data_IF_242098853942
#
_entry.id   IF_242098853942
#
_cell.length_a   1.000
_cell.length_b   1.000
_cell.length_c   1.000
_cell.angle_alpha   90.00
_cell.angle_beta   90.00
_cell.angle_gamma   90.00
#
_symmetry.space_group_name_H-M   'P 1'
#
loop_
_entity.id
_entity.type
_entity.pdbx_description
1 polymer ?
#
# COMPACT_ATOMS: atom_id res chain seq x y z
N UNK A 1 14.13 26.41 -55.24
CA UNK A 1 15.11 27.43 -54.75
C UNK A 1 14.50 28.32 -53.59
N UNK A 2 15.07 28.33 -52.23
CA UNK A 2 16.27 27.94 -51.53
C UNK A 2 16.41 27.95 -50.29
N UNK A 3 16.16 26.73 -49.62
CA UNK A 3 16.63 27.34 -47.72
C UNK A 3 17.91 28.18 -47.44
N UNK A 4 17.96 28.41 -46.80
CA UNK A 4 18.64 28.66 -45.64
C UNK A 4 19.68 28.20 -44.68
N UNK A 5 20.44 27.39 -44.57
CA UNK A 5 21.19 26.91 -43.34
C UNK A 5 23.01 27.44 -43.34
N UNK A 6 23.52 27.57 -42.78
CA UNK A 6 23.75 27.58 -41.05
C UNK A 6 25.00 28.04 -40.40
N UNK A 7 25.45 28.21 -39.22
CA UNK A 7 26.52 28.32 -38.40
C UNK A 7 27.01 29.59 -38.09
N UNK A 8 27.88 29.70 -37.37
CA UNK A 8 28.92 29.02 -36.03
C UNK A 8 29.13 29.85 -34.78
N UNK A 9 29.00 28.26 -33.78
CA UNK A 9 29.43 28.59 -32.46
C UNK A 9 30.71 29.21 -32.13
N UNK A 10 30.72 30.31 -30.82
CA UNK A 10 32.11 30.10 -29.97
C UNK A 10 32.09 29.60 -28.60
N UNK A 11 32.76 28.81 -27.94
CA UNK A 11 32.79 28.38 -26.59
C UNK A 11 34.26 29.23 -25.93
N UNK A 12 34.33 29.93 -24.87
CA UNK A 12 34.95 30.78 -24.30
C UNK A 12 35.66 30.02 -22.63
N UNK A 13 36.61 29.42 -22.26
CA UNK A 13 36.96 28.92 -21.21
C UNK A 13 38.28 30.30 -20.73
N UNK A 14 38.30 30.57 -19.86
CA UNK A 14 39.27 30.99 -19.12
C UNK A 14 39.47 30.50 -17.79
N UNK A 15 40.80 30.18 -17.98
CA UNK A 15 41.66 29.53 -16.66
C UNK A 15 42.56 31.24 -16.32
N UNK A 16 42.38 31.87 -15.09
CA UNK A 16 43.82 31.76 -14.11
C UNK A 16 43.70 31.80 -12.90
N UNK A 17 44.93 31.48 -12.30
CA UNK A 17 45.66 31.96 -11.12
C UNK A 17 44.67 32.26 -9.91
N UNK A 18 45.05 32.08 -8.21
CA UNK A 18 46.28 31.15 -7.84
C UNK A 18 46.76 31.93 -6.88
N UNK A 19 46.54 32.51 -5.54
CA UNK A 19 47.98 32.39 -4.56
C UNK A 19 47.41 31.44 -3.05
N UNK A 20 48.35 30.86 -2.65
CA UNK A 20 48.40 30.13 -1.49
C UNK A 20 49.09 31.49 -0.21
N UNK A 21 48.35 31.56 1.30
CA UNK A 21 49.34 31.54 2.16
C UNK A 21 48.40 31.27 3.13
N UNK A 22 48.42 30.02 4.24
CA UNK A 22 49.38 29.73 5.71
C UNK A 22 48.61 30.02 6.58
N UNK A 23 48.77 29.36 7.60
CA UNK A 23 49.07 29.49 9.25
C UNK A 23 47.92 29.81 10.10
N UNK A 24 48.02 29.12 11.22
CA UNK A 24 46.96 29.13 12.80
C UNK A 24 45.66 28.20 12.97
N UNK A 25 45.83 27.17 13.16
CA UNK A 25 46.75 26.83 14.56
C UNK A 25 45.75 27.32 16.37
N UNK A 26 44.95 26.86 16.82
CA UNK A 26 44.42 26.40 18.30
C UNK A 26 43.75 24.78 18.24
N UNK A 27 44.09 24.65 19.66
CA UNK A 27 43.61 23.47 20.47
C UNK A 27 42.26 23.24 20.53
N UNK A 28 41.91 22.38 21.50
CA UNK A 28 41.15 21.79 22.80
C UNK A 28 39.92 20.94 22.28
N UNK A 29 40.09 19.44 22.34
CA UNK A 29 39.39 18.80 23.81
C UNK A 29 38.14 18.59 23.62
N UNK A 30 38.27 17.73 24.01
CA UNK A 30 36.35 16.67 24.33
C UNK A 30 36.17 15.18 24.05
N UNK A 31 36.92 14.53 24.67
CA UNK A 31 36.69 13.12 24.68
C UNK A 31 35.57 12.42 25.51
N UNK A 32 34.86 11.71 25.10
CA UNK A 32 33.72 11.04 25.43
C UNK A 32 33.60 9.37 25.33
N UNK A 33 33.70 8.59 26.26
CA UNK A 33 34.53 7.31 26.03
C UNK A 33 33.24 6.23 25.89
N UNK A 34 33.89 5.29 25.13
CA UNK A 34 33.82 3.59 25.06
C UNK A 34 33.11 3.55 26.16
N UNK A 35 31.64 2.64 26.33
CA UNK A 35 31.64 1.42 27.57
C UNK A 35 31.18 0.52 26.44
N UNK A 36 31.83 -0.21 26.47
CA UNK A 36 32.03 -1.84 25.84
C UNK A 36 31.32 -2.48 27.14
N UNK A 37 30.59 -3.60 26.71
CA UNK A 37 29.89 -4.92 27.60
C UNK A 37 30.34 -4.86 29.05
N UNK A 38 28.93 -5.29 29.57
CA UNK A 38 28.65 -6.64 30.90
C UNK A 38 27.92 -7.74 29.84
N UNK A 39 28.69 -8.62 29.85
CA UNK A 39 27.60 -10.01 29.86
C UNK A 39 27.51 -10.30 31.24
N UNK A 40 26.45 -10.62 31.59
CA UNK A 40 26.31 -11.49 32.48
C UNK A 40 24.96 -12.55 32.58
N UNK A 41 25.41 -13.71 32.28
CA UNK A 41 24.43 -14.86 32.44
C UNK A 41 23.03 -15.37 32.77
N UNK A 42 22.89 -16.24 31.60
CA UNK A 42 21.61 -16.98 31.86
C UNK A 42 21.64 -17.71 32.65
N UNK A 43 20.51 -18.43 33.27
CA UNK A 43 20.38 -19.45 33.97
C UNK A 43 20.14 -20.26 33.23
N UNK A 44 20.54 -22.22 33.53
CA UNK A 44 19.47 -23.04 32.63
C UNK A 44 19.48 -24.22 33.62
N UNK A 45 18.67 -24.86 33.68
CA UNK A 45 17.20 -25.42 34.01
C UNK A 45 17.45 -26.54 35.74
N UNK A 46 15.84 -26.11 35.99
CA UNK A 46 15.81 -26.72 36.94
C UNK A 46 14.58 -27.78 36.85
N UNK A 47 14.24 -28.80 36.41
CA UNK A 47 13.63 -29.96 36.82
C UNK A 47 12.16 -30.00 37.15
N UNK A 48 11.03 -30.55 36.48
CA UNK A 48 10.22 -30.95 36.68
C UNK A 48 10.11 -32.42 37.49
N UNK A 49 9.23 -33.54 37.99
CA UNK A 49 7.85 -33.76 38.29
C UNK A 49 7.41 -33.51 39.03
N UNK A 50 6.11 -34.41 39.40
CA UNK A 50 5.53 -35.21 38.74
C UNK A 50 3.77 -34.61 39.01
N UNK A 51 3.14 -35.23 37.81
CA UNK A 51 1.75 -35.45 37.44
C UNK A 51 1.00 -36.66 38.88
N UNK A 52 -0.64 -36.08 38.95
CA UNK A 52 -1.31 -37.01 39.52
C UNK A 52 -2.68 -36.77 38.62
N UNK A 53 -3.32 -38.56 37.77
CA UNK A 53 -3.90 -38.58 37.10
C UNK A 53 -5.07 -38.51 38.81
N UNK A 54 -6.35 -38.64 38.20
CA UNK A 54 -7.90 -39.68 38.93
C UNK A 54 -8.91 -39.64 37.91
N UNK A 55 -9.08 -40.19 37.39
CA UNK A 55 -10.49 -40.40 36.33
C UNK A 55 -11.34 -41.14 37.75
N UNK A 56 -12.30 -40.66 37.67
CA UNK A 56 -13.87 -40.75 37.63
C UNK A 56 -14.73 -42.02 36.84
N UNK A 57 -15.07 -42.45 37.22
CA UNK A 57 -16.04 -42.98 36.60
C UNK A 57 -17.09 -43.36 37.39
N UNK A 58 -18.26 -42.95 37.26
CA UNK A 58 -19.77 -43.17 37.63
C UNK A 58 -20.54 -42.97 36.16
N UNK A 59 -21.06 -44.20 36.19
CA UNK A 59 -22.06 -44.87 35.38
C UNK A 59 -23.39 -44.84 36.15
N UNK A 60 -24.48 -44.38 35.92
CA UNK A 60 -26.12 -45.19 35.82
C UNK A 60 -27.13 -44.12 35.19
N UNK A 61 -27.41 -44.84 34.37
CA UNK A 61 -28.96 -45.11 34.11
C UNK A 61 -29.77 -44.26 33.88
N UNK A 62 -30.49 -44.35 32.33
CA UNK A 62 -31.71 -43.97 30.91
C UNK A 62 -32.49 -43.39 31.71
N UNK A 63 -32.51 -42.42 31.25
CA UNK A 63 -34.22 -41.31 31.39
C UNK A 63 -34.38 -41.17 29.74
N UNK A 64 -35.34 -42.66 29.28
CA UNK A 64 -35.70 -41.87 27.35
C UNK A 64 -37.04 -41.00 27.52
N UNK A 65 -36.65 -39.51 26.55
CA UNK A 65 -37.27 -38.81 26.54
C UNK A 65 -36.91 -38.19 25.02
N UNK A 66 -38.30 -37.75 24.28
CA UNK A 66 -38.67 -38.32 22.98
C UNK A 66 -37.28 -36.90 22.02
N UNK A 67 -37.02 -37.80 20.67
CA UNK A 67 -36.16 -36.79 19.84
C UNK A 67 -37.32 -35.63 18.99
N UNK A 68 -36.58 -34.68 19.55
CA UNK A 68 -36.77 -33.21 18.99
C UNK A 68 -35.85 -32.82 17.86
N UNK A 69 -35.76 -32.79 16.67
CA UNK A 69 -35.15 -32.74 15.62
C UNK A 69 -35.62 -31.10 16.00
N UNK A 70 -33.73 -30.26 16.12
CA UNK A 70 -33.65 -28.62 16.15
C UNK A 70 -32.96 -28.88 15.17
N UNK A 71 -33.52 -28.56 13.49
CA UNK A 71 -32.81 -27.69 12.89
C UNK A 71 -32.78 -26.53 13.11
N UNK A 72 -31.63 -25.63 13.04
CA UNK A 72 -31.86 -24.62 13.40
C UNK A 72 -32.23 -23.94 11.61
N UNK A 73 -33.14 -23.31 11.96
CA UNK A 73 -34.00 -22.60 11.02
C UNK A 73 -32.83 -21.23 11.07
N UNK A 74 -32.04 -21.53 9.91
CA UNK A 74 -31.14 -20.58 9.56
C UNK A 74 -32.02 -19.42 8.96
N UNK A 75 -32.49 -18.47 9.69
CA UNK A 75 -32.86 -17.19 8.64
C UNK A 75 -32.45 -17.08 7.36
N UNK A 76 -33.35 -16.82 6.63
CA UNK A 76 -32.63 -16.71 4.76
C UNK A 76 -31.61 -15.18 5.53
N UNK A 77 -31.00 -15.60 4.95
CA UNK A 77 -29.86 -14.05 4.78
C UNK A 77 -30.96 -13.07 4.24
N UNK A 78 -30.50 -11.68 4.61
CA UNK A 78 -31.70 -10.90 4.47
C UNK A 78 -31.87 -10.89 2.77
N UNK A 79 -33.04 -11.13 2.07
CA UNK A 79 -33.21 -11.25 0.71
C UNK A 79 -32.48 -9.77 -0.12
N UNK A 80 -31.80 -10.52 -1.19
CA UNK A 80 -31.21 -9.31 -2.34
C UNK A 80 -32.24 -8.45 -2.50
N UNK A 81 -33.21 -8.12 -1.87
CA UNK A 81 -34.11 -6.91 -2.19
C UNK A 81 -33.10 -5.58 -3.05
N UNK A 82 -33.23 -5.22 -3.79
CA UNK A 82 -32.70 -4.01 -4.70
C UNK A 82 -32.86 -2.88 -3.89
N UNK A 83 -31.77 -2.57 -3.27
CA UNK A 83 -31.18 -1.30 -2.65
C UNK A 83 -31.09 -0.48 -3.61
N UNK A 84 -31.23 1.02 -3.39
CA UNK A 84 -31.13 1.54 -4.21
C UNK A 84 -30.11 1.44 -5.70
N UNK A 85 -28.92 1.69 -4.96
CA UNK A 85 -27.69 0.96 -5.85
C UNK A 85 -28.07 0.48 -7.26
N UNK A 86 -29.31 -0.84 -6.78
CA UNK A 86 -29.97 -1.89 -8.05
C UNK A 86 -30.63 -0.85 -9.04
N UNK A 87 -31.55 0.01 -8.39
CA UNK A 87 -32.54 0.15 -8.96
C UNK A 87 -32.18 1.52 -10.05
N UNK A 88 -31.12 2.25 -9.51
CA UNK A 88 -30.62 3.74 -10.43
C UNK A 88 -29.10 3.34 -11.27
N UNK A 89 -28.54 1.72 -10.39
CA UNK A 89 -27.14 1.60 -10.80
C UNK A 89 -26.92 0.80 -11.93
N UNK A 90 -26.04 0.83 -13.12
CA UNK A 90 -25.80 -0.03 -13.83
C UNK A 90 -24.15 -0.82 -12.86
N UNK A 91 -24.76 -1.94 -12.72
CA UNK A 91 -23.75 -3.16 -12.31
C UNK A 91 -22.44 -3.42 -12.80
N UNK A 92 -22.87 -3.26 -14.10
CA UNK A 92 -21.80 -3.53 -15.20
C UNK A 92 -20.90 -2.98 -15.16
N UNK A 93 -21.15 -1.27 -14.75
CA UNK A 93 -20.04 -0.27 -14.71
C UNK A 93 -19.67 0.13 -13.08
N UNK A 94 -19.29 -0.73 -12.55
CA UNK A 94 -18.92 -0.88 -11.26
C UNK A 94 -17.49 -0.23 -11.56
N UNK A 95 -17.42 1.18 -10.41
CA UNK A 95 -16.23 1.35 -10.57
C UNK A 95 -15.76 1.58 -9.03
N UNK A 96 -14.54 1.47 -8.49
CA UNK A 96 -13.86 1.42 -7.20
C UNK A 96 -13.24 2.92 -6.99
N UNK A 97 -13.33 3.76 -6.17
CA UNK A 97 -12.30 4.77 -5.78
C UNK A 97 -11.93 4.85 -4.49
N UNK A 98 -10.78 5.61 -4.40
CA UNK A 98 -10.04 6.00 -2.71
C UNK A 98 -8.82 6.87 -3.10
N UNK A 99 -8.99 7.49 -2.21
CA UNK A 99 -7.72 8.35 -2.02
C UNK A 99 -6.84 7.94 -0.64
N UNK A 100 -5.45 7.78 -0.76
CA UNK A 100 -4.45 7.79 0.26
C UNK A 100 -4.55 6.21 0.92
N UNK A 101 -5.38 6.13 1.97
CA UNK A 101 -5.75 4.97 2.66
C UNK A 101 -7.23 4.40 2.18
N UNK A 102 -7.68 4.94 1.56
CA UNK A 102 -8.88 4.80 0.40
C UNK A 102 -8.72 4.13 -0.33
N UNK A 103 -7.48 4.29 -0.72
CA UNK A 103 -7.22 4.24 -2.22
C UNK A 103 -6.38 2.71 -1.37
N UNK A 104 -5.60 2.29 -0.65
CA UNK A 104 -5.31 1.08 -0.06
C UNK A 104 -6.22 -0.13 0.42
N UNK A 105 -7.77 0.49 0.81
CA UNK A 105 -9.14 -0.65 0.95
C UNK A 105 -9.42 -0.70 -0.59
N UNK A 106 -9.35 0.48 -1.88
CA UNK A 106 -9.65 -0.46 -3.09
C UNK A 106 -9.21 -1.15 -3.31
N UNK A 107 -7.31 -1.80 -3.03
CA UNK A 107 -6.77 -2.88 -3.49
C UNK A 107 -7.09 -3.82 -2.51
N UNK A 108 -7.30 -3.85 -1.34
CA UNK A 108 -7.78 -4.93 -0.58
C UNK A 108 -9.02 -5.54 -0.90
N UNK A 109 -10.17 -4.69 -1.53
CA UNK A 109 -11.51 -5.21 -1.79
C UNK A 109 -11.53 -5.37 -3.10
N UNK A 110 -10.35 -5.13 -4.13
CA UNK A 110 -10.09 -5.87 -5.26
C UNK A 110 -9.40 -7.16 -5.13
N UNK A 111 -8.48 -7.85 -4.19
CA UNK A 111 -8.21 -9.19 -3.67
C UNK A 111 -9.31 -10.15 -3.77
N UNK A 112 -10.29 -9.06 -2.31
CA UNK A 112 -10.81 -10.45 -1.65
C UNK A 112 -12.26 -10.37 -3.24
N UNK A 113 -12.73 -9.63 -3.95
CA UNK A 113 -13.52 -9.74 -4.81
C UNK A 113 -13.07 -10.72 -5.87
N UNK A 114 -11.85 -11.39 -6.27
CA UNK A 114 -11.17 -12.45 -7.12
C UNK A 114 -11.54 -13.44 -6.33
N UNK A 115 -11.47 -13.58 -5.34
CA UNK A 115 -11.62 -14.83 -3.96
C UNK A 115 -12.59 -15.48 -4.08
N UNK A 116 -13.72 -14.22 -4.69
CA UNK A 116 -15.27 -14.36 -4.10
C UNK A 116 -16.20 -14.61 -5.20
N UNK A 117 -16.36 -15.50 -6.32
CA UNK A 117 -17.39 -15.70 -7.31
C UNK A 117 -18.68 -14.40 -7.40
N UNK A 118 -18.98 -14.74 -6.28
CA UNK A 118 -20.33 -13.54 -5.68
C UNK A 118 -20.17 -12.89 -6.14
N UNK A 119 -19.20 -11.44 -6.24
CA UNK A 119 -18.46 -10.44 -6.19
C UNK A 119 -19.03 -9.78 -7.47
N UNK A 120 -20.00 -8.72 -7.19
CA UNK A 120 -19.81 -8.12 -9.18
C UNK A 120 -18.73 -7.87 -9.47
N UNK A 121 -18.51 -7.38 -10.96
CA UNK A 121 -17.94 -7.54 -11.61
C UNK A 121 -17.18 -5.94 -11.66
N UNK A 122 -16.04 -5.52 -11.34
CA UNK A 122 -15.20 -4.27 -10.95
C UNK A 122 -14.92 -3.94 -12.49
N UNK A 123 -15.59 -3.07 -13.46
CA UNK A 123 -15.49 -2.28 -14.43
C UNK A 123 -14.17 -1.68 -13.75
N UNK A 124 -13.74 -0.43 -13.41
CA UNK A 124 -12.65 -0.15 -13.15
C UNK A 124 -11.69 0.06 -11.73
N UNK A 125 -10.78 0.44 -11.19
CA UNK A 125 -10.54 0.87 -9.82
C UNK A 125 -9.52 2.32 -9.93
N UNK A 126 -9.50 2.95 -9.57
CA UNK A 126 -8.81 4.52 -9.45
C UNK A 126 -8.41 4.59 -8.00
N UNK A 127 -7.02 4.89 -8.06
CA UNK A 127 -6.56 4.63 -6.80
C UNK A 127 -5.51 5.99 -7.11
N UNK A 128 -6.22 6.78 -5.96
CA UNK A 128 -5.28 8.21 -5.75
C UNK A 128 -4.25 8.14 -5.04
N UNK A 129 -3.13 8.62 -5.33
CA UNK A 129 -1.87 8.56 -4.33
C UNK A 129 -2.25 7.59 -3.46
N UNK A 130 -2.24 5.93 -3.58
CA UNK A 130 -2.39 5.19 -2.67
C UNK A 130 -1.61 5.05 -1.49
N UNK A 131 -1.97 4.83 -0.22
CA UNK A 131 -1.10 4.23 0.64
C UNK A 131 -0.67 3.28 1.12
N UNK A 132 0.46 2.97 -0.14
CA UNK A 132 1.21 1.61 0.20
C UNK A 132 2.48 2.03 1.16
N UNK A 133 2.87 0.65 1.90
CA UNK A 133 4.60 0.59 2.88
C UNK A 133 5.00 -0.57 2.18
N UNK A 134 6.23 -0.40 3.13
CA UNK A 134 7.16 -1.04 3.23
C UNK A 134 8.12 -1.32 4.22
N UNK A 135 8.90 -2.07 4.95
CA UNK A 135 10.42 -1.88 5.65
C UNK A 135 11.24 -1.18 4.96
N UNK A 136 11.27 -1.76 3.32
CA UNK A 136 12.65 -1.42 2.38
C UNK A 136 11.90 -0.49 1.88
N UNK A 137 12.71 0.59 1.93
CA UNK A 137 12.73 1.71 0.77
C UNK A 137 12.61 1.09 -1.04
N UNK A 138 11.55 0.98 -2.14
CA UNK A 138 11.78 1.29 -3.06
C UNK A 138 12.53 2.36 -4.05
N UNK A 139 13.71 2.07 -5.53
CA UNK A 139 13.62 2.50 -6.50
C UNK A 139 12.93 4.50 -5.88
N UNK A 140 13.67 5.44 -5.21
CA UNK A 140 13.63 6.48 -5.32
C UNK A 140 12.91 7.27 -4.37
N UNK A 141 12.22 6.29 -3.43
CA UNK A 141 11.47 6.37 -1.84
C UNK A 141 12.96 6.76 -1.07
N UNK A 142 12.13 7.87 -0.03
CA UNK A 142 12.71 8.55 1.12
C UNK A 142 12.86 7.70 2.14
N UNK A 143 13.68 6.92 3.17
CA UNK A 143 13.80 6.20 3.91
C UNK A 143 12.90 6.41 4.92
N UNK A 144 12.38 8.25 5.59
CA UNK A 144 11.78 8.43 6.36
C UNK A 144 10.36 8.39 6.07
N UNK A 145 9.79 8.44 4.60
CA UNK A 145 8.62 7.36 4.22
C UNK A 145 8.61 6.32 4.69
N UNK A 146 8.57 5.34 4.45
CA UNK A 146 8.57 3.56 5.01
C UNK A 146 8.79 3.70 6.50
N UNK A 147 9.64 4.52 7.32
CA UNK A 147 9.13 4.85 9.02
C UNK A 147 7.93 5.24 8.89
N UNK A 148 7.44 6.56 8.29
CA UNK A 148 6.27 7.48 8.65
C UNK A 148 5.18 6.10 8.83
N UNK A 149 5.17 5.65 7.26
CA UNK A 149 4.26 4.39 7.25
C UNK A 149 3.83 3.37 7.91
N UNK A 150 4.97 2.66 8.18
CA UNK A 150 5.36 1.83 9.41
C UNK A 150 4.93 2.03 10.41
N UNK A 151 5.35 3.33 11.55
CA UNK A 151 4.82 3.74 12.59
C UNK A 151 3.08 3.83 12.40
N UNK A 152 2.97 4.34 11.19
CA UNK A 152 1.05 4.79 11.13
C UNK A 152 0.42 3.57 10.95
N UNK A 153 0.84 2.60 10.16
CA UNK A 153 0.55 1.04 9.98
C UNK A 153 0.10 0.06 11.12
N UNK A 154 1.63 0.18 11.81
CA UNK A 154 1.32 -0.32 13.69
C UNK A 154 0.73 0.12 14.53
N UNK A 155 -0.28 1.21 14.26
CA UNK A 155 -0.97 2.00 15.38
C UNK A 155 -2.45 1.85 14.55
N UNK A 156 -2.52 1.30 12.95
CA UNK A 156 -4.01 1.60 12.68
C UNK A 156 -3.90 0.35 12.64
N UNK A 157 -2.92 -0.91 12.48
CA UNK A 157 -3.42 -2.35 12.67
C UNK A 157 -1.96 -3.00 13.28
N UNK A 158 -2.66 -3.08 14.60
CA UNK A 158 -1.71 -3.47 15.49
C UNK A 158 -1.33 -5.09 16.13
N UNK A 159 -2.79 -5.98 15.23
CA UNK A 159 -2.02 -7.39 15.21
C UNK A 159 -1.30 -7.36 13.62
N UNK A 160 -0.72 -6.83 12.94
CA UNK A 160 -0.17 -6.68 11.56
C UNK A 160 0.90 -7.82 11.55
N UNK A 161 0.87 -8.83 10.91
CA UNK A 161 1.85 -9.95 10.54
C UNK A 161 2.61 -9.57 9.45
N UNK A 162 3.98 -9.14 10.20
CA UNK A 162 5.13 -8.81 9.01
C UNK A 162 5.62 -6.71 9.37
N UNK A 163 4.43 -6.48 10.24
CA UNK A 163 4.65 -5.07 10.31
C UNK A 163 4.26 -4.21 9.20
N UNK A 164 5.94 -3.46 8.86
CA UNK A 164 5.27 -2.61 7.62
C UNK A 164 5.39 -3.93 6.31
N UNK A 165 5.74 -4.58 6.27
CA UNK A 165 5.63 -5.37 5.32
C UNK A 165 3.98 -6.31 5.60
N UNK A 166 3.25 -6.18 5.93
CA UNK A 166 2.02 -6.55 5.80
C UNK A 166 1.64 -6.55 4.50
N UNK A 167 0.92 -7.71 3.99
CA UNK A 167 0.46 -7.74 2.78
C UNK A 167 -0.86 -6.51 2.52
N UNK A 168 -1.67 -5.87 3.54
CA UNK A 168 -2.15 -5.02 3.17
C UNK A 168 -1.54 -4.03 3.35
N UNK A 169 -0.44 -3.64 3.91
CA UNK A 169 0.04 -2.49 3.07
C UNK A 169 1.40 -2.13 2.16
N UNK A 170 1.73 -3.37 2.07
CA UNK A 170 2.70 -3.98 0.73
C UNK A 170 1.94 -4.73 -0.11
N UNK A 171 1.44 -4.88 -1.21
CA UNK A 171 0.84 -5.51 -2.02
C UNK A 171 2.27 -6.02 -2.19
N UNK A 172 3.57 -5.57 -2.35
CA UNK A 172 4.82 -6.01 -3.21
C UNK A 172 5.45 -6.93 -2.24
N UNK A 173 5.06 -7.18 -0.89
CA UNK A 173 5.76 -7.94 -0.20
C UNK A 173 6.21 -9.07 -0.32
N UNK A 174 7.30 -10.22 0.12
CA UNK A 174 7.12 -11.66 -0.36
C UNK A 174 6.04 -12.65 0.13
N UNK A 175 5.22 -13.18 -0.02
CA UNK A 175 4.32 -13.87 0.17
C UNK A 175 2.89 -13.10 0.20
N UNK A 176 2.57 -11.48 -0.24
CA UNK A 176 1.51 -11.31 -0.79
C UNK A 176 0.94 -11.70 -1.50
N UNK A 177 -0.76 -11.47 -1.68
CA UNK A 177 -1.57 -12.43 -3.16
C UNK A 177 -0.69 -11.59 -4.46
N UNK A 178 -0.66 -12.72 -5.29
CA UNK A 178 -0.40 -12.38 -6.83
C UNK A 178 -1.17 -11.53 -7.07
N UNK A 179 -0.25 -10.43 -8.14
CA UNK A 179 -1.41 -9.29 -8.38
C UNK A 179 -2.35 -10.12 -9.81
N UNK A 180 -2.11 -10.83 -10.68
CA UNK A 180 -2.67 -11.47 -11.14
C UNK A 180 -3.87 -11.71 -10.65
N UNK A 181 -4.25 -11.50 -9.83
CA UNK A 181 -6.05 -12.48 -8.96
C UNK A 181 -6.37 -10.46 -9.61
N UNK A 182 -6.12 -9.03 -9.34
CA UNK A 182 -6.83 -8.49 -9.36
C UNK A 182 -8.16 -8.06 -10.05
N UNK A 183 -9.13 -7.72 -9.00
CA UNK A 183 -10.72 -8.56 -9.59
C UNK A 183 -11.02 -7.36 -10.39
N UNK A 184 -10.45 -6.68 -10.78
CA UNK A 184 -11.16 -5.35 -12.00
C UNK A 184 -10.34 -5.55 -13.10
N UNK A 185 -11.06 -5.02 -14.20
CA UNK A 185 -10.85 -5.12 -15.88
C UNK A 185 -9.73 -3.80 -16.25
N UNK A 186 -9.67 -2.75 -15.47
CA UNK A 186 -8.94 -1.50 -15.67
C UNK A 186 -8.68 -0.67 -14.16
N UNK A 187 -7.18 -0.34 -14.29
CA UNK A 187 -6.57 0.62 -13.34
C UNK A 187 -6.31 1.92 -13.52
N UNK A 188 -6.35 3.00 -12.55
CA UNK A 188 -5.76 4.00 -12.82
C UNK A 188 -5.10 4.17 -11.68
N UNK A 189 -3.67 4.45 -11.64
CA UNK A 189 -2.57 4.68 -10.39
C UNK A 189 -2.79 6.12 -10.35
N UNK A 190 -2.70 6.74 -9.74
CA UNK A 190 -2.30 8.47 -9.68
C UNK A 190 -0.98 8.58 -8.64
N UNK A 191 -0.39 10.06 -9.03
CA UNK A 191 1.39 10.29 -7.55
C UNK A 191 0.96 11.66 -7.93
N UNK A 192 1.27 12.25 -6.28
CA UNK A 192 1.72 13.67 -7.10
C UNK A 192 3.62 13.11 -6.74
N UNK A 193 3.92 14.13 -7.51
CA UNK A 193 5.79 13.57 -7.70
C UNK A 193 6.58 13.84 -6.67
N UNK A 194 5.80 15.00 -5.73
CA UNK A 194 6.45 15.52 -4.76
C UNK A 194 6.02 14.95 -3.54
N UNK A 195 5.04 14.06 -3.82
CA UNK A 195 4.74 12.76 -2.33
C UNK A 195 5.59 11.84 -2.28
N UNK A 196 5.98 11.66 -0.48
CA UNK A 196 6.77 10.83 -0.16
C UNK A 196 6.79 9.25 -1.18
N UNK A 197 5.43 9.12 -1.26
CA UNK A 197 4.76 8.05 -1.69
C UNK A 197 5.37 7.80 -2.89
N UNK A 198 5.16 8.82 -3.81
CA UNK A 198 5.02 8.46 -5.24
C UNK A 198 6.30 7.63 -6.07
N UNK A 199 7.03 7.52 -5.18
CA UNK A 199 7.64 6.27 -6.10
C UNK A 199 7.22 4.81 -5.93
N UNK A 200 6.72 4.65 -4.33
CA UNK A 200 6.35 3.70 -4.33
C UNK A 200 4.55 3.13 -4.75
N UNK A 201 4.04 4.12 -5.47
CA UNK A 201 3.05 4.13 -6.05
C UNK A 201 3.08 4.23 -7.20
N UNK A 202 4.26 4.77 -7.98
CA UNK A 202 4.77 4.00 -9.40
C UNK A 202 5.49 2.28 -9.42
N UNK A 203 6.01 2.31 -8.58
CA UNK A 203 6.31 0.92 -8.26
C UNK A 203 5.38 -0.24 -8.52
N UNK A 204 4.33 0.20 -7.85
CA UNK A 204 2.92 -0.72 -7.63
C UNK A 204 2.38 -0.45 -9.30
N UNK A 205 2.37 0.40 -9.66
CA UNK A 205 2.02 1.15 -11.00
C UNK A 205 2.53 -0.31 -11.83
N UNK A 206 3.83 0.01 -11.88
CA UNK A 206 4.94 -0.91 -12.35
C UNK A 206 4.63 -2.47 -12.44
N UNK A 207 4.63 -2.53 -11.22
CA UNK A 207 4.18 -4.12 -10.79
C UNK A 207 3.09 -4.79 -11.31
N UNK A 208 1.99 -3.95 -11.08
CA UNK A 208 0.38 -4.87 -12.10
C UNK A 208 0.98 -4.84 -13.47
N UNK A 209 1.29 -3.78 -14.27
CA UNK A 209 1.58 -3.51 -15.45
C UNK A 209 2.51 -4.66 -15.90
N UNK A 210 3.41 -4.68 -15.36
CA UNK A 210 4.39 -6.30 -15.48
C UNK A 210 4.04 -7.46 -15.10
N UNK A 211 2.94 -7.56 -14.47
CA UNK A 211 1.98 -8.89 -13.91
C UNK A 211 1.04 -9.94 -15.14
N UNK A 212 1.21 -11.28 -14.67
CA UNK A 212 0.49 -11.48 -15.82
C UNK A 212 -1.12 -11.38 -15.46
N UNK A 213 -1.54 -10.13 -14.87
CA UNK A 213 -2.76 -9.47 -14.72
C UNK A 213 -3.51 -9.61 -16.28
N UNK A 214 -4.88 -9.82 -16.50
CA UNK A 214 -5.37 -9.80 -17.59
C UNK A 214 -5.91 -8.24 -17.65
N UNK A 215 -5.70 -6.79 -16.96
CA UNK A 215 -6.16 -6.28 -16.89
C UNK A 215 -4.98 -5.20 -17.61
N UNK A 216 -5.86 -3.84 -17.99
CA UNK A 216 -5.11 -2.67 -18.06
C UNK A 216 -4.39 -1.71 -17.24
N UNK A 217 -3.58 -1.17 -17.05
CA UNK A 217 -2.80 -0.48 -16.00
C UNK A 217 -3.03 1.03 -16.24
N UNK A 218 -3.02 2.08 -16.15
CA UNK A 218 -3.32 3.71 -16.37
C UNK A 218 -2.06 4.29 -15.42
N UNK A 219 -0.95 5.01 -15.92
CA UNK A 219 -0.67 5.87 -14.95
C UNK A 219 -0.84 7.61 -14.80
N UNK A 220 -0.99 8.29 -14.00
CA UNK A 220 -0.93 10.12 -13.86
C UNK A 220 -0.15 10.34 -12.52
N UNK A 221 0.91 10.81 -13.39
CA UNK A 221 1.87 11.93 -12.08
C UNK A 221 1.59 13.23 -12.61
N UNK A 222 1.26 13.91 -11.05
CA UNK A 222 1.00 15.24 -11.77
C UNK A 222 2.57 15.90 -10.90
N UNK A 223 3.42 16.94 -11.50
CA UNK A 223 4.49 17.31 -11.47
C UNK A 223 4.32 18.62 -10.43
N UNK A 224 5.55 18.66 -9.43
CA UNK A 224 5.25 19.17 -8.00
C UNK A 224 3.94 19.10 -7.41
N UNK A 225 3.44 18.24 -7.39
CA UNK A 225 2.36 18.17 -6.41
C UNK A 225 2.67 17.14 -5.24
N UNK A 226 1.95 17.61 -4.20
CA UNK A 226 2.07 16.55 -2.88
C UNK A 226 0.82 15.63 -2.34
N UNK A 227 1.06 14.93 -1.49
CA UNK A 227 -0.05 14.36 -1.30
C UNK A 227 -1.39 14.64 -1.33
N UNK A 228 -2.43 13.78 -2.14
CA UNK A 228 -3.70 14.22 -2.36
C UNK A 228 -4.00 15.86 -2.02
N UNK A 229 -2.87 16.37 -3.07
CA UNK A 229 -3.30 17.80 -3.31
C UNK A 229 -4.28 18.54 -3.40
N UNK A 230 -5.02 17.93 -4.30
CA UNK A 230 -6.58 17.86 -5.05
C UNK A 230 -7.71 18.48 -4.20
N UNK A 231 -7.60 17.58 -3.07
CA UNK A 231 -8.60 18.12 -1.91
C UNK A 231 -7.84 19.04 -1.26
N UNK A 232 -6.78 19.83 -1.11
CA UNK A 232 -6.18 20.86 -0.47
C UNK A 232 -6.93 21.99 -1.38
N UNK A 233 -5.97 21.99 -2.95
CA UNK A 233 -5.98 22.69 -3.95
C UNK A 233 -6.96 21.99 -5.34
N UNK A 234 -8.71 22.46 -4.85
CA UNK A 234 -9.01 21.52 -6.12
C UNK A 234 -9.28 22.66 -7.40
N UNK A 235 -9.18 23.80 -7.32
CA UNK A 235 -8.88 24.74 -8.61
C UNK A 235 -8.08 24.93 -9.27
N UNK A 236 -6.78 24.08 -8.23
CA UNK A 236 -5.41 24.56 -9.28
C UNK A 236 -5.41 23.38 -10.76
N UNK A 237 -4.63 24.03 -11.77
CA UNK A 237 -4.37 23.43 -12.91
C UNK A 237 -3.98 22.09 -13.39
N UNK A 238 -3.30 21.07 -12.08
CA UNK A 238 -2.67 19.68 -11.80
C UNK A 238 -4.11 19.29 -11.60
N UNK A 239 -5.21 19.87 -10.40
CA UNK A 239 -5.95 19.48 -9.89
C UNK A 239 -7.71 18.71 -10.88
N UNK A 240 -7.67 19.92 -12.04
CA UNK A 240 -8.57 19.95 -13.17
C UNK A 240 -8.25 18.76 -14.31
N UNK A 241 -6.43 18.55 -14.45
CA UNK A 241 -6.37 18.04 -15.23
C UNK A 241 -6.40 16.29 -14.30
N UNK A 242 -6.04 16.19 -13.44
CA UNK A 242 -6.31 14.81 -12.33
C UNK A 242 -7.15 14.24 -12.90
N UNK A 243 -8.58 15.45 -12.68
CA UNK A 243 -9.80 15.45 -12.47
C UNK A 243 -10.37 14.79 -13.88
N UNK A 244 -10.04 15.74 -15.17
CA UNK A 244 -10.25 15.42 -16.59
C UNK A 244 -9.84 13.49 -16.41
N UNK A 245 -8.87 13.06 -16.06
CA UNK A 245 -7.99 12.18 -16.17
C UNK A 245 -8.79 10.77 -15.80
N UNK A 246 -9.12 11.16 -14.37
CA UNK A 246 -10.23 10.43 -13.97
C UNK A 246 -11.84 10.38 -14.53
N UNK A 247 -12.23 11.35 -15.36
CA UNK A 247 -13.74 11.58 -16.06
C UNK A 247 -13.32 10.46 -17.33
N UNK A 248 -11.89 10.73 -18.05
CA UNK A 248 -11.32 10.07 -19.39
C UNK A 248 -11.70 8.60 -19.28
N UNK A 249 -10.79 8.38 -18.01
CA UNK A 249 -10.92 6.44 -17.42
C UNK A 249 -12.42 6.45 -17.24
N UNK A 250 -13.26 6.84 -16.35
CA UNK A 250 -14.55 6.15 -15.79
C UNK A 250 -15.43 6.51 -17.43
N UNK A 251 -14.99 7.34 -18.01
CA UNK A 251 -15.66 7.42 -19.45
C UNK A 251 -15.78 6.25 -20.84
N UNK A 252 -14.30 5.51 -20.37
CA UNK A 252 -13.75 4.61 -21.33
C UNK A 252 -12.94 5.08 -22.46
N UNK A 253 -12.24 6.44 -22.70
CA UNK A 253 -11.97 7.31 -23.37
C UNK A 253 -10.70 6.99 -23.57
#
# INVERSE_FOLDING_TARGET
>A
VTTPRPKPNTISTLHSHGRRRRHGGVRGTGALPLLQERQDRAPSPASHPPSRSRRGHRRHVQGRRPRRGHRPLRAPLPSQAPGPFREHGDTARLFLAGDSAGANIVHDMLMRAASNHSSPRVEGAILLHPWFGGTKPVEGEHPAACMVTGMLWSYACPGAVGGADDPRINPLAPGAPALERLGCVRMLVTAGLADGLAARNRAYHDAVAGSAWGGTAAWHGSDGEGHVFFLEKPGCDNAKQLMDRVVAFIAGA
#
